data_IF_312932414619
#
_entry.id   IF_312932414619
#
_cell.length_a   1.000
_cell.length_b   1.000
_cell.length_c   1.000
_cell.angle_alpha   90.00
_cell.angle_beta   90.00
_cell.angle_gamma   90.00
#
_symmetry.space_group_name_H-M   'P 1'
#
loop_
_entity.id
_entity.type
_entity.pdbx_description
1 polymer ?
#
# COMPACT_ATOMS: atom_id res chain seq x y z
N UNK A 1 -14.86 9.59 -19.75
CA UNK A 1 -13.94 8.58 -19.11
C UNK A 1 -12.73 9.71 -18.38
N UNK A 2 -12.60 9.54 -16.90
CA UNK A 2 -11.70 10.63 -16.11
C UNK A 2 -11.14 9.60 -16.07
N UNK A 3 -9.54 10.03 -16.00
CA UNK A 3 -8.57 9.72 -15.73
C UNK A 3 -7.77 10.52 -14.79
N UNK A 4 -7.49 9.34 -13.46
CA UNK A 4 -6.71 9.35 -12.52
C UNK A 4 -4.97 9.77 -12.83
N UNK A 5 -4.65 10.72 -12.45
CA UNK A 5 -2.90 11.10 -12.17
C UNK A 5 -2.18 10.09 -11.33
N UNK A 6 -2.67 9.59 -10.19
CA UNK A 6 -2.21 9.30 -9.69
C UNK A 6 -2.59 8.25 -8.63
N UNK A 7 -4.07 7.38 -9.27
CA UNK A 7 -4.41 6.18 -8.91
C UNK A 7 -3.91 5.23 -8.00
N UNK A 8 -4.61 5.37 -6.42
CA UNK A 8 -4.04 4.11 -5.26
C UNK A 8 -5.35 3.26 -5.58
N UNK A 9 -5.22 2.23 -5.79
CA UNK A 9 -6.07 0.84 -6.04
C UNK A 9 -5.85 0.14 -4.35
N UNK A 10 -6.58 -0.18 -3.49
CA UNK A 10 -6.98 -1.07 -2.00
C UNK A 10 -7.81 -2.09 -2.63
N UNK A 11 -7.18 -2.80 -1.78
CA UNK A 11 -7.84 -4.48 -1.75
C UNK A 11 -7.60 -5.58 -1.04
N UNK A 12 -8.19 -6.22 -0.71
CA UNK A 12 -8.27 -7.38 0.65
C UNK A 12 -7.35 -8.57 -0.12
N UNK A 13 -7.48 -8.66 -1.58
CA UNK A 13 -6.92 -9.79 -1.91
C UNK A 13 -5.53 -10.06 -1.70
N UNK A 14 -4.35 -10.23 -0.80
CA UNK A 14 -2.94 -9.40 -0.87
C UNK A 14 -2.49 -11.08 -1.60
N UNK A 15 -3.24 -11.92 -1.68
CA UNK A 15 -2.20 -13.26 -2.21
C UNK A 15 -1.58 -13.05 -4.06
N UNK A 16 -3.06 -12.17 -4.44
CA UNK A 16 -2.25 -11.96 -6.16
C UNK A 16 -2.21 -10.32 -6.13
N UNK A 17 -2.55 -9.42 -5.34
CA UNK A 17 -1.65 -7.75 -5.73
C UNK A 17 -0.65 -8.29 -5.09
N UNK A 18 0.13 -8.94 -3.93
CA UNK A 18 1.00 -8.81 -3.47
C UNK A 18 1.98 -8.71 -4.06
N UNK A 19 2.61 -8.89 -5.18
CA UNK A 19 3.52 -9.27 -6.03
C UNK A 19 4.42 -7.90 -6.73
N UNK A 20 5.62 -8.51 -6.12
CA UNK A 20 6.93 -7.29 -6.99
C UNK A 20 6.66 -6.71 -8.42
N UNK A 21 6.26 -7.61 -8.92
CA UNK A 21 5.47 -8.20 -10.76
C UNK A 21 4.57 -6.83 -10.88
N UNK A 22 3.99 -6.27 -9.79
CA UNK A 22 2.39 -5.01 -10.10
C UNK A 22 3.64 -3.86 -9.37
N UNK A 23 4.59 -3.69 -9.44
CA UNK A 23 4.75 -2.44 -9.69
C UNK A 23 5.47 -1.79 -10.55
N UNK A 24 4.50 -0.38 -10.37
CA UNK A 24 4.40 0.44 -11.98
C UNK A 24 4.91 2.48 -11.43
N UNK A 25 5.41 3.07 -11.69
CA UNK A 25 5.74 4.71 -11.50
C UNK A 25 4.22 5.27 -11.10
N UNK A 26 2.92 4.55 -12.23
CA UNK A 26 2.13 5.17 -12.38
C UNK A 26 0.72 4.84 -11.51
N UNK A 27 1.17 4.30 -10.56
CA UNK A 27 -0.18 3.59 -9.42
C UNK A 27 0.73 3.33 -8.05
N UNK A 28 -0.30 3.01 -7.48
CA UNK A 28 -0.12 2.49 -5.92
C UNK A 28 -0.97 1.65 -5.76
N UNK A 29 -0.42 0.10 -4.84
CA UNK A 29 -1.76 -1.02 -4.52
C UNK A 29 -1.14 -0.82 -3.08
N UNK A 30 -2.34 -0.93 -2.39
CA UNK A 30 -2.75 -0.99 -0.76
C UNK A 30 -3.97 -2.62 -0.72
N UNK A 31 -2.58 -3.60 -0.25
CA UNK A 31 -3.20 -4.96 -0.21
C UNK A 31 -3.38 -5.07 1.39
N UNK A 32 -4.81 -5.12 1.80
CA UNK A 32 -5.11 -4.53 3.39
C UNK A 32 -5.62 -5.85 4.21
N UNK A 33 -4.45 -6.41 5.10
CA UNK A 33 -4.69 -7.90 5.81
C UNK A 33 -5.13 -8.08 7.31
N UNK A 34 -6.29 -7.46 7.42
CA UNK A 34 -6.63 -7.25 8.38
C UNK A 34 -8.49 -7.41 8.89
N UNK A 35 -8.94 -7.47 9.83
CA UNK A 35 -10.27 -8.11 10.19
C UNK A 35 -11.52 -6.83 9.44
N UNK A 36 -12.67 -6.96 9.02
CA UNK A 36 -13.39 -6.94 7.91
C UNK A 36 -13.42 -5.16 8.93
N UNK A 37 -13.96 -5.64 10.18
CA UNK A 37 -13.77 -4.54 11.33
C UNK A 37 -12.86 -3.52 11.75
N UNK A 38 -11.45 -3.52 11.06
CA UNK A 38 -10.41 -2.76 11.01
C UNK A 38 -10.27 -2.18 10.06
N UNK A 39 -10.51 -2.89 8.67
CA UNK A 39 -10.16 -1.88 7.48
C UNK A 39 -9.94 -0.64 7.29
N UNK A 40 -11.27 -0.14 7.48
CA UNK A 40 -11.22 1.68 7.29
C UNK A 40 -10.52 1.99 8.45
N UNK A 41 -10.16 2.08 9.37
CA UNK A 41 -9.43 2.96 10.27
C UNK A 41 -7.67 2.16 9.99
N UNK A 42 -7.15 0.90 9.68
CA UNK A 42 -6.37 0.69 8.68
C UNK A 42 -6.01 1.51 7.37
N UNK A 43 -6.76 1.45 6.66
CA UNK A 43 -6.75 2.30 5.45
C UNK A 43 -6.59 3.74 6.00
N UNK A 44 -7.37 4.32 6.75
CA UNK A 44 -6.61 5.79 7.44
C UNK A 44 -5.74 6.12 8.06
N UNK A 45 -5.24 5.37 8.52
CA UNK A 45 -4.06 5.40 9.19
C UNK A 45 -2.64 5.62 7.97
N UNK A 46 -3.20 4.63 7.32
CA UNK A 46 -2.01 4.42 5.89
C UNK A 46 -2.34 5.82 5.19
N UNK A 47 -3.01 6.68 4.73
CA UNK A 47 -2.79 7.49 4.33
C UNK A 47 -2.42 8.85 5.38
N UNK A 48 -1.95 8.44 6.48
CA UNK A 48 -1.77 9.60 7.49
C UNK A 48 -0.52 9.15 7.65
N UNK A 49 0.17 8.06 7.35
CA UNK A 49 1.50 7.50 7.85
C UNK A 49 2.15 8.55 7.10
N UNK A 50 3.90 9.09 7.75
CA UNK A 50 4.29 10.09 7.04
C UNK A 50 5.62 9.54 5.76
N UNK A 51 5.71 7.97 5.85
CA UNK A 51 5.74 7.42 4.69
C UNK A 51 4.94 7.06 3.36
N UNK A 52 4.05 7.34 3.79
CA UNK A 52 2.44 6.99 2.26
C UNK A 52 1.74 8.42 2.22
N UNK A 53 1.60 9.63 3.58
CA UNK A 53 0.80 10.53 3.33
C UNK A 53 0.27 11.30 1.84
N UNK A 54 0.83 11.71 1.32
CA UNK A 54 0.73 11.79 -0.03
C UNK A 54 1.00 10.71 -1.25
N UNK A 55 -0.10 11.49 -2.62
CA UNK A 55 0.20 11.02 -3.81
C UNK A 55 1.28 10.41 -4.02
N UNK A 56 2.40 11.16 -4.28
CA UNK A 56 4.33 11.12 -4.20
C UNK A 56 4.80 10.27 -3.83
N UNK A 57 4.60 10.23 -2.44
CA UNK A 57 5.54 9.35 -1.48
C UNK A 57 4.40 7.52 -1.48
N UNK A 58 3.70 7.36 -2.36
CA UNK A 58 2.76 6.07 -2.54
C UNK A 58 3.10 5.22 -3.95
N UNK A 59 3.42 6.44 -4.98
CA UNK A 59 3.46 5.98 -5.78
C UNK A 59 4.63 5.33 -6.32
N UNK A 60 4.16 3.88 -7.31
CA UNK A 60 5.78 3.13 -7.31
C UNK A 60 5.97 2.36 -6.27
N UNK A 61 4.05 2.19 -5.48
CA UNK A 61 4.80 1.37 -4.25
C UNK A 61 3.46 -0.16 -4.56
N UNK A 62 3.85 -1.15 -3.75
CA UNK A 62 3.03 -1.64 -3.55
C UNK A 62 2.85 -2.80 -2.40
N UNK A 63 2.21 -1.69 -1.57
CA UNK A 63 1.65 -2.08 0.33
C UNK A 63 1.28 -3.30 0.71
N UNK A 64 1.73 -4.23 1.65
CA UNK A 64 0.69 -4.76 2.47
C UNK A 64 0.58 -4.69 3.78
N UNK A 65 -0.62 -4.62 4.13
CA UNK A 65 -0.53 -4.15 5.56
C UNK A 65 -1.51 -5.13 6.42
N UNK A 66 -1.12 -5.26 7.83
CA UNK A 66 -1.10 -6.04 8.60
C UNK A 66 -1.74 -5.55 9.85
N UNK A 67 -1.96 -6.34 10.80
CA UNK A 67 -2.39 -5.75 12.12
C UNK A 67 -1.42 -5.24 13.10
N UNK A 68 0.15 -5.92 12.58
CA UNK A 68 1.38 -5.62 13.45
C UNK A 68 2.63 -4.69 12.38
N UNK A 69 2.60 -5.17 11.14
CA UNK A 69 3.66 -4.36 10.33
C UNK A 69 3.14 -3.81 8.67
N UNK A 70 3.68 -3.31 8.38
CA UNK A 70 3.41 -2.63 6.84
C UNK A 70 4.71 -3.41 6.48
N UNK A 71 4.79 -3.68 4.97
CA UNK A 71 5.88 -4.21 3.79
C UNK A 71 5.59 -3.67 2.94
N UNK A 72 6.62 -2.99 2.18
CA UNK A 72 6.33 -3.06 0.75
C UNK A 72 7.11 -3.00 0.05
N UNK A 73 7.09 -3.28 -1.39
CA UNK A 73 7.89 -3.04 -2.76
C UNK A 73 7.90 -1.66 -2.90
N UNK A 74 8.99 -1.20 -3.35
CA UNK A 74 8.90 0.43 -4.23
C UNK A 74 10.07 0.30 -5.60
N UNK A 75 9.43 1.09 -6.70
CA UNK A 75 10.39 0.74 -7.60
C UNK A 75 11.99 1.41 -7.59
N UNK A 76 12.98 0.47 -8.18
CA UNK A 76 14.35 1.14 -7.87
C UNK A 76 14.98 0.31 -6.39
N UNK A 77 14.09 0.28 -5.69
CA UNK A 77 14.21 -1.19 -4.65
C UNK A 77 14.60 -2.55 -4.72
N UNK A 78 15.89 -3.01 -4.21
CA UNK A 78 15.43 -4.50 -4.78
C UNK A 78 15.26 -5.38 -3.45
N UNK A 79 14.96 -5.00 -2.59
CA UNK A 79 14.52 -5.54 -1.21
C UNK A 79 12.97 -5.42 -0.87
N UNK A 80 12.29 -6.05 -0.14
CA UNK A 80 11.03 -5.85 0.81
C UNK A 80 11.48 -5.06 1.77
N UNK A 81 11.11 -3.31 1.96
CA UNK A 81 11.32 -2.56 3.33
C UNK A 81 9.92 -3.19 4.33
N UNK A 82 10.14 -3.64 5.44
CA UNK A 82 9.21 -3.90 6.54
C UNK A 82 9.38 -3.05 7.43
N UNK A 83 7.98 -2.77 8.51
CA UNK A 83 8.58 -1.26 9.03
C UNK A 83 7.05 -1.97 10.33
N UNK A 84 7.30 -2.01 12.22
CA UNK A 84 6.47 -2.11 12.89
C UNK A 84 4.99 -1.08 11.98
N UNK A 85 3.69 -1.51 12.29
CA UNK A 85 2.91 -1.07 12.46
C UNK A 85 1.50 -1.25 13.51
N UNK A 86 1.51 0.17 14.08
CA UNK A 86 0.24 0.21 15.41
C UNK A 86 -1.34 0.28 14.42
N UNK A 87 -2.28 -0.41 13.90
CA UNK A 87 -3.29 -0.12 13.39
C UNK A 87 -3.66 0.67 14.51
#
# INVERSE_FOLDING_TARGET
>A
MKRLKTPTFITKDCKDFYKRQRLDKRYCIICVDVHRTEFVNVVRKIFRHPLFNTAAKRMGKVIKVTSTQISYFEVGESQEITIPFQP
#
